data_IF_407528104130
#
_entry.id   IF_407528104130
#
_cell.length_a   1.000
_cell.length_b   1.000
_cell.length_c   1.000
_cell.angle_alpha   90.00
_cell.angle_beta   90.00
_cell.angle_gamma   90.00
#
_symmetry.space_group_name_H-M   'P 1'
#
loop_
_entity.id
_entity.type
_entity.pdbx_description
1 polymer ?
#
# COMPACT_ATOMS: atom_id res chain seq x y z
N UNK A 1 1.12 -9.61 -15.02
CA UNK A 1 1.80 -9.51 -14.16
C UNK A 1 1.42 -10.65 -12.91
N UNK A 2 0.56 -9.52 -12.24
CA UNK A 2 -0.45 -10.56 -11.25
C UNK A 2 -1.37 -11.68 -11.63
N UNK A 3 -2.28 -11.51 -12.26
CA UNK A 3 -3.16 -12.04 -12.91
C UNK A 3 -2.67 -13.81 -12.93
N UNK A 4 -1.04 -13.59 -13.81
CA UNK A 4 -0.72 -14.87 -14.34
C UNK A 4 0.00 -15.28 -13.14
N UNK A 5 0.82 -15.04 -12.42
CA UNK A 5 1.16 -15.59 -10.97
C UNK A 5 0.32 -16.47 -9.78
N UNK A 6 -1.16 -15.65 -9.97
CA UNK A 6 -2.12 -16.05 -9.41
C UNK A 6 -2.64 -17.29 -9.80
N UNK A 7 -2.54 -17.32 -10.95
CA UNK A 7 -3.08 -18.49 -12.32
C UNK A 7 -2.47 -19.39 -12.12
N UNK A 8 -0.71 -19.85 -12.19
CA UNK A 8 0.07 -20.08 -12.07
C UNK A 8 0.11 -21.09 -10.64
N UNK A 9 0.05 -20.50 -9.45
CA UNK A 9 -0.40 -21.24 -8.16
C UNK A 9 -1.76 -21.51 -7.81
N UNK A 10 -2.39 -20.98 -8.39
CA UNK A 10 -3.44 -21.76 -8.22
C UNK A 10 -3.67 -23.64 -8.56
N UNK A 11 -2.90 -23.38 -10.14
CA UNK A 11 -2.86 -24.23 -10.79
C UNK A 11 -1.63 -25.77 -10.39
N UNK A 12 -0.79 -25.06 -9.75
CA UNK A 12 0.03 -25.76 -9.16
C UNK A 12 -0.37 -26.55 -7.52
N UNK A 13 -1.16 -25.34 -7.43
CA UNK A 13 -1.78 -26.16 -5.48
C UNK A 13 -3.29 -27.11 -6.09
N UNK A 14 -3.67 -27.05 -6.99
CA UNK A 14 -5.02 -27.67 -7.34
C UNK A 14 -4.20 -28.96 -7.57
N UNK A 15 -3.56 -28.99 -8.87
CA UNK A 15 -2.81 -30.32 -8.94
C UNK A 15 -2.20 -30.94 -7.68
N UNK A 16 -1.35 -30.87 -6.88
CA UNK A 16 -0.61 -31.24 -5.61
C UNK A 16 -1.90 -31.43 -4.72
N UNK A 17 -2.84 -31.14 -4.50
CA UNK A 17 -3.77 -31.39 -3.38
C UNK A 17 -4.93 -32.06 -4.13
N UNK A 18 -4.98 -32.40 -5.20
CA UNK A 18 -6.26 -32.99 -5.87
C UNK A 18 -7.77 -32.23 -5.40
N UNK A 19 -7.46 -30.63 -5.69
CA UNK A 19 -8.64 -29.72 -5.60
C UNK A 19 -8.77 -28.93 -7.00
N UNK A 20 -10.31 -28.72 -7.05
CA UNK A 20 -10.47 -28.04 -8.56
C UNK A 20 -11.09 -26.55 -7.45
N UNK A 21 -10.88 -25.20 -9.07
CA UNK A 21 -11.45 -23.64 -8.64
C UNK A 21 -10.73 -23.02 -8.22
N UNK A 22 -11.30 -21.81 -7.76
CA UNK A 22 -10.37 -20.84 -7.58
C UNK A 22 -9.84 -21.08 -6.10
N UNK A 23 -8.55 -20.56 -5.47
CA UNK A 23 -7.37 -20.60 -4.93
C UNK A 23 -8.12 -19.38 -3.83
N UNK A 24 -8.29 -18.24 -4.63
CA UNK A 24 -8.26 -16.84 -4.46
C UNK A 24 -9.55 -16.15 -3.99
N UNK A 25 -9.99 -15.71 -3.34
CA UNK A 25 -11.39 -14.83 -2.87
C UNK A 25 -11.72 -13.95 -4.03
N UNK A 26 -10.45 -13.38 -4.47
CA UNK A 26 -10.94 -12.22 -5.62
C UNK A 26 -9.79 -11.83 -6.72
N UNK A 27 -9.87 -10.52 -7.30
CA UNK A 27 -9.39 -9.88 -7.62
C UNK A 27 -8.21 -9.19 -6.93
N UNK A 28 -6.78 -9.18 -7.68
CA UNK A 28 -5.63 -8.67 -6.66
C UNK A 28 -6.22 -6.95 -6.96
N UNK A 29 -5.62 -6.10 -6.03
CA UNK A 29 -6.14 -4.51 -5.80
C UNK A 29 -4.81 -4.23 -5.69
N UNK A 30 -4.66 -2.61 -5.98
CA UNK A 30 -3.72 -2.27 -6.26
C UNK A 30 -4.33 -0.59 -5.96
N UNK A 31 -3.49 -0.03 -5.04
CA UNK A 31 -3.94 1.48 -5.32
C UNK A 31 -2.00 2.31 -5.36
N UNK A 32 -2.03 3.61 -5.96
CA UNK A 32 -0.51 4.58 -5.96
C UNK A 32 -0.68 5.22 -4.24
N UNK A 33 0.49 4.94 -3.71
CA UNK A 33 0.66 5.35 -2.58
C UNK A 33 1.58 6.45 -2.91
N UNK A 34 1.39 7.37 -2.38
CA UNK A 34 2.63 9.01 -1.89
C UNK A 34 3.76 8.70 -1.06
N UNK A 35 4.77 8.81 -1.73
CA UNK A 35 5.88 8.44 -0.67
C UNK A 35 5.98 8.86 0.77
N UNK A 36 6.33 9.92 0.72
CA UNK A 36 6.09 10.95 2.02
C UNK A 36 5.05 10.42 3.06
N UNK A 37 5.07 10.37 4.21
CA UNK A 37 3.73 10.51 5.16
C UNK A 37 2.96 9.43 5.05
N UNK A 38 3.26 8.55 4.10
CA UNK A 38 2.28 7.33 3.85
C UNK A 38 3.25 6.10 3.61
N UNK A 39 4.30 5.72 3.16
CA UNK A 39 4.59 4.50 2.80
C UNK A 39 4.87 3.81 4.19
N UNK A 40 5.44 3.96 5.45
CA UNK A 40 5.33 3.89 6.66
C UNK A 40 4.29 3.66 7.29
N UNK A 41 3.31 4.26 6.89
CA UNK A 41 1.67 3.61 7.42
C UNK A 41 1.13 2.02 6.43
N UNK A 42 1.39 2.11 5.44
CA UNK A 42 1.49 1.19 4.33
C UNK A 42 2.52 0.04 5.36
N UNK A 43 3.33 -0.11 5.24
CA UNK A 43 4.45 -1.18 6.12
C UNK A 43 3.66 -1.43 7.51
N UNK A 44 3.16 -0.73 8.41
CA UNK A 44 2.49 -0.96 9.29
C UNK A 44 1.25 -1.41 9.37
N UNK A 45 0.29 -1.23 8.83
CA UNK A 45 -0.43 -1.95 7.61
C UNK A 45 -0.30 -3.25 7.81
N UNK A 46 0.65 -3.50 6.75
CA UNK A 46 0.95 -4.98 6.30
C UNK A 46 1.55 -5.83 7.53
N UNK A 47 2.16 -5.37 8.23
CA UNK A 47 3.28 -6.13 9.10
C UNK A 47 1.96 -5.94 10.39
N UNK A 48 0.87 -5.59 10.98
CA UNK A 48 0.04 -6.00 11.88
C UNK A 48 -1.28 -6.11 11.29
N UNK A 49 -1.37 -7.10 10.18
CA UNK A 49 -2.15 -7.97 9.81
C UNK A 49 -2.31 -9.28 10.50
N UNK A 50 -1.32 -10.02 10.28
CA UNK A 50 -1.01 -11.12 11.51
C UNK A 50 -2.08 -11.02 12.76
N UNK A 51 -1.64 -9.81 13.36
CA UNK A 51 -1.95 -9.43 14.65
C UNK A 51 -3.52 -9.13 14.81
N UNK A 52 -4.29 -8.29 13.65
CA UNK A 52 -5.59 -7.97 13.66
C UNK A 52 -6.51 -9.15 13.06
N UNK A 53 -5.91 -10.33 12.35
CA UNK A 53 -6.43 -11.42 12.08
C UNK A 53 -6.02 -12.88 13.52
N UNK A 54 -5.90 -12.02 14.45
CA UNK A 54 -5.39 -13.08 15.76
C UNK A 54 -4.75 -13.93 15.69
N UNK A 55 -3.56 -14.09 14.67
CA UNK A 55 -2.80 -15.31 14.58
C UNK A 55 -1.85 -15.08 15.11
N UNK A 56 -1.09 -14.10 15.49
CA UNK A 56 0.20 -13.55 16.95
C UNK A 56 -0.90 -12.33 17.69
N UNK A 57 0.41 -12.44 18.94
CA UNK A 57 -0.04 -11.29 19.69
C UNK A 57 0.92 -10.24 18.93
N UNK A 58 1.98 -10.54 18.81
CA UNK A 58 3.33 -9.35 18.23
C UNK A 58 3.79 -9.70 16.93
N UNK A 59 3.64 -8.48 16.55
CA UNK A 59 4.16 -8.55 14.85
C UNK A 59 5.34 -9.29 14.23
N UNK A 60 6.58 -8.99 15.30
CA UNK A 60 7.60 -10.05 15.36
C UNK A 60 7.41 -11.39 15.54
N UNK A 61 6.47 -12.09 15.55
CA UNK A 61 6.48 -13.35 15.97
C UNK A 61 5.64 -14.25 14.52
N UNK A 62 5.45 -13.23 13.82
CA UNK A 62 4.97 -13.60 12.28
C UNK A 62 6.12 -13.88 11.28
N UNK A 63 6.74 -14.80 11.21
CA UNK A 63 7.91 -15.02 10.18
C UNK A 63 7.89 -14.49 8.75
N UNK A 64 6.21 -14.63 8.34
CA UNK A 64 6.34 -14.00 6.77
C UNK A 64 6.20 -12.56 6.62
N UNK A 65 6.68 -11.88 7.05
CA UNK A 65 6.67 -10.57 7.34
C UNK A 65 8.24 -9.50 7.06
N UNK A 66 8.12 -8.25 6.88
CA UNK A 66 9.64 -7.49 7.03
C UNK A 66 9.57 -7.15 8.39
N UNK A 67 9.07 -7.33 9.32
CA UNK A 67 9.40 -6.82 10.55
C UNK A 67 9.99 -7.52 11.24
N UNK A 68 10.79 -8.49 11.03
CA UNK A 68 12.19 -9.28 11.61
C UNK A 68 13.42 -8.37 10.99
N UNK A 69 13.36 -8.15 9.74
CA UNK A 69 14.34 -7.39 9.69
C UNK A 69 14.13 -5.93 9.66
N UNK A 70 13.32 -5.11 9.42
CA UNK A 70 12.92 -3.85 9.89
C UNK A 70 12.95 -3.43 11.38
N UNK A 71 12.53 -4.19 12.30
CA UNK A 71 12.61 -3.63 13.57
C UNK A 71 13.54 -4.43 14.02
N UNK A 72 14.06 -6.42 14.06
CA UNK A 72 14.67 -6.91 14.96
C UNK A 72 15.50 -6.96 14.77
N UNK A 73 16.07 -6.28 13.13
CA UNK A 73 17.54 -6.66 12.93
C UNK A 73 17.67 -7.88 12.23
N UNK A 74 17.14 -8.95 11.82
CA UNK A 74 17.51 -10.56 12.22
C UNK A 74 17.58 -10.54 10.59
N UNK A 75 18.75 -11.06 10.24
CA UNK A 75 19.87 -10.89 8.95
C UNK A 75 18.84 -11.25 7.94
N UNK A 76 18.42 -10.33 7.08
CA UNK A 76 18.29 -10.08 6.08
C UNK A 76 17.97 -10.88 5.22
N UNK A 77 16.71 -11.87 4.99
CA UNK A 77 16.88 -12.28 3.64
C UNK A 77 16.88 -11.55 2.82
N UNK A 78 17.90 -12.30 1.93
CA UNK A 78 18.14 -11.29 0.22
C UNK A 78 17.09 -11.05 -0.56
N UNK A 79 15.73 -10.89 -0.05
CA UNK A 79 14.48 -10.38 -0.32
C UNK A 79 14.02 -9.57 -0.49
N UNK A 80 14.53 -8.86 0.50
CA UNK A 80 14.41 -7.03 0.89
C UNK A 80 15.34 -6.33 1.03
N UNK A 81 14.66 -5.30 -0.22
CA UNK A 81 14.86 -4.00 -0.77
C UNK A 81 15.00 -2.95 0.55
N UNK A 82 15.39 -2.27 1.09
CA UNK A 82 14.81 -1.02 2.26
C UNK A 82 14.34 0.09 0.79
N UNK A 83 13.38 0.77 1.22
CA UNK A 83 12.44 1.62 0.73
C UNK A 83 12.79 3.26 1.20
N UNK A 84 13.17 4.14 0.57
CA UNK A 84 13.94 5.42 1.01
C UNK A 84 13.38 6.12 2.12
N UNK A 85 11.62 5.72 2.82
CA UNK A 85 11.30 6.13 3.82
C UNK A 85 11.38 5.53 4.81
N UNK A 86 11.92 4.30 4.76
CA UNK A 86 12.49 3.58 5.52
C UNK A 86 13.91 3.52 6.37
N UNK A 87 15.03 3.72 5.04
CA UNK A 87 16.50 4.71 5.15
C UNK A 87 16.00 5.86 5.56
N UNK A 88 15.12 6.64 5.55
CA UNK A 88 15.51 8.09 6.09
C UNK A 88 14.60 8.01 7.64
N UNK A 89 14.71 7.18 7.99
CA UNK A 89 14.26 6.59 9.42
C UNK A 89 15.25 7.20 10.63
N UNK A 90 16.54 6.87 10.01
CA UNK A 90 18.04 7.11 10.62
C UNK A 90 19.12 6.50 10.14
N UNK A 91 20.46 7.33 10.50
CA UNK A 91 21.10 6.88 9.75
C UNK A 91 22.14 5.51 10.07
N UNK A 92 21.86 4.84 11.15
CA UNK A 92 22.23 3.68 11.08
C UNK A 92 21.44 2.44 11.07
N UNK A 93 21.62 1.09 10.73
CA UNK A 93 20.57 0.78 11.11
C UNK A 93 19.78 0.35 12.22
N UNK A 94 20.81 -0.12 13.54
CA UNK A 94 20.21 0.25 14.44
C UNK A 94 18.71 1.16 14.82
N UNK A 95 19.64 2.86 14.53
CA UNK A 95 18.67 3.22 14.55
C UNK A 95 17.38 3.07 13.94
N UNK A 96 17.22 2.82 12.83
CA UNK A 96 16.63 2.78 11.85
C UNK A 96 15.48 1.58 12.50
N UNK A 97 15.74 0.60 12.92
CA UNK A 97 15.40 -0.80 13.69
C UNK A 97 14.61 -0.08 15.33
N UNK A 98 14.88 0.47 15.95
CA UNK A 98 14.82 1.26 17.29
C UNK A 98 13.76 2.10 16.68
N UNK A 99 13.63 3.17 15.85
CA UNK A 99 12.76 3.89 14.98
C UNK A 99 11.25 3.35 14.97
N UNK A 100 12.03 2.53 13.84
CA UNK A 100 10.51 1.42 13.09
C UNK A 100 9.94 0.86 13.89
N UNK A 101 10.37 0.15 15.30
CA UNK A 101 10.10 -0.51 16.12
C UNK A 101 8.95 0.14 17.08
N UNK A 102 9.59 1.49 17.38
CA UNK A 102 8.58 2.74 18.13
C UNK A 102 7.31 2.71 17.10
N UNK A 103 6.99 2.67 16.04
CA UNK A 103 5.90 3.30 15.15
C UNK A 103 5.05 1.99 15.83
N UNK A 104 5.05 0.93 15.94
CA UNK A 104 3.76 -0.40 16.39
C UNK A 104 3.17 -0.20 17.52
N UNK A 105 3.44 1.61 18.60
CA UNK A 105 2.61 1.01 19.89
C UNK A 105 2.04 2.57 19.87
N UNK A 106 1.28 3.18 18.53
CA UNK A 106 0.54 4.68 18.92
C UNK A 106 -0.91 4.16 18.25
N UNK A 107 -1.82 4.93 19.21
CA UNK A 107 -3.03 5.05 19.16
C UNK A 107 -3.59 5.52 17.70
N UNK A 108 -2.89 6.42 17.17
CA UNK A 108 -3.59 7.38 16.17
C UNK A 108 -3.38 6.28 14.30
N UNK A 109 -3.23 5.12 14.73
CA UNK A 109 -3.63 3.98 13.26
C UNK A 109 -4.60 4.25 12.70
N UNK A 110 -5.74 4.31 13.38
CA UNK A 110 -6.97 4.01 12.88
C UNK A 110 -8.02 4.55 12.01
N UNK A 111 -7.32 5.92 12.20
CA UNK A 111 -7.51 6.74 11.02
C UNK A 111 -6.55 6.60 9.60
N UNK A 112 -5.55 6.42 9.94
CA UNK A 112 -4.95 5.68 8.38
C UNK A 112 -5.37 4.58 7.90
N UNK A 113 -5.45 3.59 8.68
CA UNK A 113 -6.26 2.32 8.09
C UNK A 113 -7.18 2.34 7.48
N UNK A 114 -8.19 2.95 7.81
CA UNK A 114 -9.58 2.94 6.98
C UNK A 114 -9.28 3.82 5.70
N UNK A 115 -8.41 4.85 5.71
CA UNK A 115 -7.84 5.33 4.49
C UNK A 115 -7.12 4.23 3.67
N UNK A 116 -6.06 3.53 3.63
CA UNK A 116 -5.67 2.85 3.28
C UNK A 116 -6.94 1.62 2.61
N UNK A 117 -7.17 0.95 3.19
CA UNK A 117 -8.53 -0.05 3.06
C UNK A 117 -9.50 0.90 1.88
N UNK A 118 -10.03 2.24 2.07
CA UNK A 118 -11.14 2.66 1.39
C UNK A 118 -10.19 2.56 -0.08
N UNK A 119 -8.79 3.25 -0.25
CA UNK A 119 -8.08 3.82 -1.12
C UNK A 119 -8.03 1.98 -2.00
N UNK A 120 -7.12 1.04 -0.88
CA UNK A 120 -7.07 -0.44 -1.86
C UNK A 120 -8.30 -0.74 -2.60
N UNK A 121 -9.48 -0.71 -1.77
CA UNK A 121 -10.93 -1.27 -2.27
C UNK A 121 -11.72 -0.67 -3.56
N UNK A 122 -11.30 0.62 -3.42
CA UNK A 122 -12.11 1.59 -4.58
C UNK A 122 -11.00 1.93 -5.92
N UNK A 123 -9.71 1.55 -5.84
CA UNK A 123 -8.85 1.73 -6.74
C UNK A 123 -8.53 3.02 -6.99
N UNK A 124 -8.40 3.84 -5.39
CA UNK A 124 -7.82 5.00 -5.14
C UNK A 124 -6.30 5.79 -5.26
N UNK A 125 -6.54 6.62 -5.08
CA UNK A 125 -5.23 7.05 -4.74
C UNK A 125 -4.91 7.70 -3.40
N UNK A 126 -3.95 6.74 -2.42
CA UNK A 126 -3.77 7.10 -1.27
C UNK A 126 -2.82 8.40 -0.80
N UNK A 127 -2.78 9.50 -0.31
CA UNK A 127 -2.65 10.56 -0.20
C UNK A 127 -2.53 11.84 0.08
N UNK A 128 -2.32 12.60 0.36
CA UNK A 128 -3.24 14.23 0.84
C UNK A 128 -3.39 14.87 -0.90
N UNK A 129 -4.49 15.50 -0.52
CA UNK A 129 -5.09 16.00 -1.73
C UNK A 129 -4.90 16.58 -2.96
N UNK A 130 -3.18 17.37 -2.66
CA UNK A 130 -2.45 17.50 -3.70
C UNK A 130 -1.73 16.34 -4.82
N UNK A 131 -1.81 15.39 -4.01
CA UNK A 131 -1.09 14.30 -4.39
C UNK A 131 -2.27 13.39 -6.01
N UNK A 132 -3.33 13.62 -4.90
CA UNK A 132 -4.61 13.20 -5.49
C UNK A 132 -4.80 13.65 -6.67
N UNK A 133 -5.14 14.88 -6.67
CA UNK A 133 -5.17 16.14 -8.03
C UNK A 133 -4.26 15.89 -8.71
N UNK A 134 -2.83 15.24 -8.43
CA UNK A 134 -1.71 15.58 -9.38
C UNK A 134 -1.97 14.20 -10.39
N UNK A 135 -1.90 12.94 -9.25
CA UNK A 135 -2.04 11.74 -9.99
C UNK A 135 -3.73 11.04 -10.75
N UNK A 136 -4.44 12.19 -10.33
CA UNK A 136 -5.84 12.37 -11.36
C UNK A 136 -5.91 12.94 -12.63
N UNK A 137 -5.28 14.11 -12.79
CA UNK A 137 -4.74 14.62 -13.81
C UNK A 137 -3.33 13.92 -14.88
N UNK A 138 -2.32 13.21 -14.31
CA UNK A 138 -1.49 12.48 -14.75
C UNK A 138 -2.28 11.12 -15.29
N UNK A 139 -3.23 10.48 -14.16
CA UNK A 139 -3.64 9.14 -15.11
C UNK A 139 -4.96 9.62 -16.39
N UNK A 140 -5.36 10.99 -16.29
CA UNK A 140 -6.38 10.82 -17.07
C UNK A 140 -7.95 10.11 -16.21
N UNK A 141 -8.10 9.93 -15.28
CA UNK A 141 -9.06 9.16 -14.70
C UNK A 141 -9.01 9.79 -13.16
N UNK A 142 -10.32 9.57 -12.96
CA UNK A 142 -10.35 9.48 -11.70
C UNK A 142 -10.15 8.62 -10.45
N UNK A 143 -8.93 9.26 -9.31
CA UNK A 143 -8.46 8.59 -8.13
C UNK A 143 -9.09 8.78 -6.92
N UNK A 144 -10.10 9.72 -6.64
CA UNK A 144 -11.04 9.37 -5.53
C UNK A 144 -12.16 9.19 -5.09
N UNK A 145 -12.63 8.98 -4.02
CA UNK A 145 -14.11 8.45 -3.98
C UNK A 145 -15.13 9.27 -4.12
N UNK A 146 -15.98 8.54 -4.63
CA UNK A 146 -17.62 8.86 -5.63
C UNK A 146 -18.11 9.55 -4.66
N UNK A 147 -18.96 10.56 -4.94
CA UNK A 147 -20.40 10.62 -4.49
C UNK A 147 -21.13 9.36 -5.19
N UNK A 148 -21.42 8.38 -4.65
CA UNK A 148 -22.55 7.67 -5.18
C UNK A 148 -23.70 7.92 -5.85
N UNK A 149 -23.85 7.97 -7.28
CA UNK A 149 -25.21 8.31 -7.65
C UNK A 149 -24.91 8.31 -9.21
N UNK A 150 -26.21 9.01 -10.12
CA UNK A 150 -25.47 9.28 -11.61
C UNK A 150 -25.22 11.06 -11.18
N UNK A 151 -24.13 11.11 -12.23
CA UNK A 151 -23.80 12.69 -12.28
C UNK A 151 -25.08 13.86 -12.49
N UNK A 152 -25.23 14.47 -11.55
CA UNK A 152 -26.55 15.46 -12.20
C UNK A 152 -25.77 16.13 -13.40
N UNK A 153 -27.16 15.93 -14.42
CA UNK A 153 -26.73 16.55 -15.62
C UNK A 153 -26.14 17.93 -16.22
N UNK A 154 -25.05 18.28 -15.69
CA UNK A 154 -24.85 19.75 -15.63
C UNK A 154 -24.09 20.73 -17.22
N UNK A 155 -24.91 21.84 -17.15
CA UNK A 155 -24.22 22.39 -18.25
C UNK A 155 -22.69 22.46 -19.33
N UNK A 156 -22.83 22.63 -20.16
CA UNK A 156 -21.85 22.81 -20.94
C UNK A 156 -20.18 23.80 -20.53
N UNK A 157 -19.24 23.20 -21.08
CA UNK A 157 -17.77 23.80 -19.76
C UNK A 157 -17.39 25.33 -20.30
N UNK A 158 -16.59 25.95 -19.33
CA UNK A 158 -16.00 26.64 -19.07
C UNK A 158 -14.31 26.82 -18.90
N UNK A 159 -13.49 26.95 -20.28
CA UNK A 159 -12.29 27.30 -20.26
C UNK A 159 -11.57 27.80 -18.45
N UNK A 160 -10.88 26.88 -18.07
CA UNK A 160 -9.48 27.50 -17.20
C UNK A 160 -8.33 26.62 -16.95
N UNK A 161 -7.83 26.44 -17.81
CA UNK A 161 -6.68 25.76 -17.31
C UNK A 161 -5.81 26.54 -17.05
N UNK A 162 -4.85 26.42 -15.91
CA UNK A 162 -3.88 27.01 -15.57
C UNK A 162 -2.90 25.44 -15.47
N UNK A 163 -2.28 25.98 -16.21
CA UNK A 163 -0.77 25.00 -16.40
C UNK A 163 0.30 25.19 -14.76
N UNK A 164 0.31 23.95 -14.14
CA UNK A 164 1.22 24.23 -13.25
C UNK A 164 1.70 22.96 -13.35
N UNK A 165 3.25 23.39 -13.42
CA UNK A 165 4.24 22.36 -14.15
C UNK A 165 4.00 20.56 -13.28
N UNK A 166 4.05 19.63 -13.68
CA UNK A 166 4.31 18.28 -13.45
C UNK A 166 5.07 17.74 -13.00
N UNK A 167 5.37 17.06 -11.45
CA UNK A 167 6.07 17.30 -10.49
C UNK A 167 6.89 15.87 -11.06
N UNK A 168 8.60 15.93 -11.18
CA UNK A 168 9.26 15.37 -11.28
C UNK A 168 9.15 13.80 -11.49
N UNK A 169 9.16 13.10 -12.14
CA UNK A 169 8.84 11.31 -12.43
C UNK A 169 9.25 10.46 -11.08
N UNK A 170 10.26 10.73 -10.28
CA UNK A 170 10.99 10.26 -9.53
C UNK A 170 11.16 10.06 -8.36
N UNK A 171 9.46 10.20 -7.79
CA UNK A 171 8.36 9.58 -6.58
C UNK A 171 6.95 8.63 -6.98
N UNK A 172 6.87 8.22 -7.63
CA UNK A 172 5.71 7.14 -8.41
C UNK A 172 5.99 5.76 -8.23
N UNK A 173 6.31 5.62 -7.62
CA UNK A 173 6.37 4.16 -7.20
C UNK A 173 5.05 3.11 -6.98
N UNK A 174 5.01 2.42 -8.19
CA UNK A 174 3.82 1.34 -7.96
C UNK A 174 4.89 0.01 -7.60
N UNK A 175 4.38 -0.88 -6.50
CA UNK A 175 4.60 -2.33 -6.16
C UNK A 175 3.96 -3.30 -7.52
#
# INVERSE_FOLDING_TARGET
MMKHMGQLHSQYFNKRYGRTGSLWEGRFRSCLVQSEGYVLACYRYIELNPVRASMVIHPGDYPWSSYRNNALGEAATQLITPYSEYLRLGDSAEERQKLYAGLFGSTADNERLEEIRAATNGGYALGDELFRRTMSRALGRRVDKGKPGRPLRDAAPGDSQEELPLPPTENVVCP
#
